data_IF_924961158872
#
_entry.id   IF_924961158872
#
_cell.length_a   1.000
_cell.length_b   1.000
_cell.length_c   1.000
_cell.angle_alpha   90.00
_cell.angle_beta   90.00
_cell.angle_gamma   90.00
#
_symmetry.space_group_name_H-M   'P 1'
#
loop_
_entity.id
_entity.type
_entity.pdbx_description
1 polymer ?
#
# COMPACT_ATOMS: atom_id res chain seq x y z
N UNK A 1 14.77 22.74 -8.07
CA UNK A 1 15.10 21.73 -8.25
C UNK A 1 14.11 20.34 -7.36
N UNK A 2 13.60 20.05 -8.12
CA UNK A 2 12.85 18.26 -7.10
C UNK A 2 13.62 17.21 -6.71
N UNK A 3 13.32 16.66 -5.33
CA UNK A 3 14.13 15.59 -4.65
C UNK A 3 12.96 14.47 -4.38
N UNK A 4 13.26 13.34 -4.65
CA UNK A 4 12.54 12.46 -4.85
C UNK A 4 12.42 11.43 -3.47
N UNK A 5 11.84 11.39 -2.73
CA UNK A 5 12.33 10.14 -1.74
C UNK A 5 11.25 8.81 -1.69
N UNK A 6 12.27 8.11 -1.18
CA UNK A 6 11.28 6.84 -1.25
C UNK A 6 11.42 6.32 0.09
N UNK A 7 10.15 5.68 0.97
CA UNK A 7 9.96 5.15 2.33
C UNK A 7 9.79 3.67 2.39
N UNK A 8 10.53 2.89 3.23
CA UNK A 8 9.71 1.78 3.64
C UNK A 8 9.15 2.01 4.83
N UNK A 9 8.24 1.37 5.20
CA UNK A 9 7.25 1.72 6.40
C UNK A 9 6.36 0.75 6.35
N UNK A 10 6.11 0.61 7.90
CA UNK A 10 4.45 -0.12 8.19
C UNK A 10 3.74 0.60 9.53
N UNK A 11 3.58 1.64 9.33
CA UNK A 11 2.89 3.28 10.03
C UNK A 11 1.59 3.17 8.37
N UNK A 12 0.24 2.54 9.32
CA UNK A 12 -0.75 2.77 8.71
C UNK A 12 -1.26 4.45 8.47
N UNK A 13 -0.83 4.67 9.78
CA UNK A 13 -1.02 6.65 9.95
C UNK A 13 -0.38 7.03 8.95
N UNK A 14 1.06 6.98 8.68
CA UNK A 14 2.01 7.31 7.81
C UNK A 14 0.71 7.51 5.98
N UNK A 15 0.42 6.02 6.10
CA UNK A 15 -0.26 5.10 4.97
C UNK A 15 -1.11 6.28 4.36
N UNK A 16 -2.12 6.55 5.25
CA UNK A 16 -3.73 6.91 5.37
C UNK A 16 -3.50 9.03 4.16
N UNK A 17 -1.81 9.07 4.30
CA UNK A 17 -1.58 10.23 3.81
C UNK A 17 -0.65 10.23 2.10
N UNK A 18 -1.54 9.12 1.41
CA UNK A 18 -0.61 9.00 0.06
C UNK A 18 -1.80 8.52 -0.60
N UNK A 19 -1.82 8.62 -1.95
CA UNK A 19 -2.70 7.61 -2.76
C UNK A 19 -1.86 6.44 -3.27
N UNK A 20 -3.30 5.27 -3.96
CA UNK A 20 -2.67 4.01 -4.12
C UNK A 20 -1.25 4.53 -4.75
N UNK A 21 -1.62 4.78 -5.97
CA UNK A 21 -0.55 5.34 -7.34
C UNK A 21 0.66 5.50 -6.43
N UNK A 22 0.93 5.94 -5.46
CA UNK A 22 2.06 6.41 -4.78
C UNK A 22 2.78 4.96 -3.95
N UNK A 23 2.58 4.10 -3.51
CA UNK A 23 2.20 3.00 -3.23
C UNK A 23 2.53 1.70 -3.68
N UNK A 24 3.76 1.19 -2.84
CA UNK A 24 4.59 -0.02 -3.23
C UNK A 24 3.84 -1.28 -1.92
N UNK A 25 3.26 -2.25 -2.38
CA UNK A 25 3.71 -3.36 -1.68
C UNK A 25 4.68 -4.25 -1.89
N UNK A 26 5.29 -4.85 -0.49
CA UNK A 26 6.07 -5.58 -1.12
C UNK A 26 5.80 -7.08 -0.29
N UNK A 27 5.78 -7.97 -1.08
CA UNK A 27 5.95 -9.53 -0.48
C UNK A 27 6.87 -10.35 -0.54
N UNK A 28 6.76 -11.32 0.09
CA UNK A 28 7.58 -12.80 -0.70
C UNK A 28 7.37 -14.02 -0.97
N UNK A 29 7.48 -14.42 -2.10
CA UNK A 29 6.42 -15.38 -2.70
C UNK A 29 7.69 -16.35 -3.28
N UNK A 30 7.18 -17.64 -2.63
CA UNK A 30 8.51 -19.00 -2.97
C UNK A 30 10.20 -18.39 -2.71
N UNK A 31 10.28 -17.64 -1.84
CA UNK A 31 11.76 -17.00 -1.97
C UNK A 31 12.29 -15.96 -2.62
N UNK A 32 10.93 -15.57 -3.51
CA UNK A 32 11.43 -14.50 -4.75
C UNK A 32 10.40 -13.26 -3.98
N UNK A 33 10.84 -12.12 -3.79
CA UNK A 33 10.53 -10.93 -3.67
C UNK A 33 9.21 -10.20 -5.00
N UNK A 34 8.16 -9.98 -4.16
CA UNK A 34 7.49 -9.14 -5.02
C UNK A 34 7.22 -8.47 -4.80
N UNK A 35 6.87 -6.80 -5.46
CA UNK A 35 6.57 -5.54 -5.30
C UNK A 35 5.77 -5.19 -6.13
N UNK A 36 4.19 -4.92 -5.79
CA UNK A 36 2.89 -4.53 -6.81
C UNK A 36 2.66 -2.91 -6.27
N UNK A 37 2.48 -2.07 -7.41
CA UNK A 37 2.07 -0.78 -6.95
C UNK A 37 0.47 -1.07 -6.89
N UNK A 38 -0.02 0.08 -5.94
CA UNK A 38 -1.56 0.23 -5.93
C UNK A 38 -2.24 0.65 -7.22
N UNK A 39 -3.37 0.35 -7.17
CA UNK A 39 -4.18 1.17 -8.33
C UNK A 39 -5.78 1.71 -7.71
N UNK A 40 -6.00 2.66 -7.56
CA UNK A 40 -7.36 3.31 -7.19
C UNK A 40 -7.98 2.67 -8.31
N UNK A 41 -8.38 2.55 -9.07
CA UNK A 41 -9.36 1.43 -9.49
C UNK A 41 -9.29 0.28 -9.10
N UNK A 42 -8.76 -0.57 -8.64
CA UNK A 42 -8.81 -2.05 -8.13
C UNK A 42 -9.60 -1.82 -6.66
N UNK A 43 -9.13 -0.65 -6.35
CA UNK A 43 -9.86 -0.13 -4.23
C UNK A 43 -10.89 0.56 -4.45
N UNK A 44 -11.35 0.75 -5.87
CA UNK A 44 -12.11 2.19 -5.83
C UNK A 44 -13.32 2.21 -5.09
N UNK A 45 -14.22 0.90 -5.04
CA UNK A 45 -15.65 0.36 -4.07
C UNK A 45 -15.50 1.02 -2.69
N UNK A 46 -13.98 0.69 -2.21
CA UNK A 46 -13.53 0.73 -0.96
C UNK A 46 -12.70 1.85 -0.54
N UNK A 47 -12.26 2.83 -0.94
CA UNK A 47 -11.92 4.64 -1.35
C UNK A 47 -13.01 5.28 -1.26
N UNK A 48 -14.60 5.11 -0.94
CA UNK A 48 -15.42 5.84 -1.11
C UNK A 48 -15.52 6.01 0.43
N UNK A 49 -15.45 4.66 1.46
CA UNK A 49 -15.53 4.63 2.63
C UNK A 49 -14.66 4.48 4.38
N UNK A 50 -13.08 4.27 2.80
CA UNK A 50 -12.02 3.91 3.91
C UNK A 50 -10.61 4.56 3.66
N UNK A 51 -9.84 4.94 4.67
CA UNK A 51 -8.39 5.50 3.58
C UNK A 51 -7.53 4.07 3.13
N UNK A 52 -6.50 4.51 2.98
CA UNK A 52 -5.57 3.17 2.61
C UNK A 52 -5.00 2.71 3.84
N UNK A 53 -4.83 3.16 5.17
CA UNK A 53 -4.88 2.58 6.23
C UNK A 53 -5.57 1.62 6.83
N UNK A 54 -6.67 2.14 6.84
CA UNK A 54 -8.28 1.05 6.93
C UNK A 54 -8.30 0.06 6.13
N UNK A 55 -7.57 0.16 4.71
CA UNK A 55 -7.69 -1.20 3.72
C UNK A 55 -6.55 -1.96 4.39
N UNK A 56 -5.28 -1.43 4.81
CA UNK A 56 -4.22 -1.64 5.31
C UNK A 56 -4.55 -3.25 6.71
N UNK A 57 -5.03 -1.93 7.89
CA UNK A 57 -5.50 -2.57 8.82
C UNK A 57 -6.67 -3.86 8.48
N UNK A 58 -7.47 -3.61 7.82
CA UNK A 58 -8.57 -4.88 7.26
C UNK A 58 -7.79 -5.98 6.46
N UNK A 59 -6.66 -5.98 6.37
CA UNK A 59 -6.03 -7.02 5.16
C UNK A 59 -6.55 -6.91 3.66
N UNK A 60 -7.58 -5.85 3.10
CA UNK A 60 -8.00 -5.75 2.22
C UNK A 60 -6.63 -5.56 1.02
N UNK A 61 -5.81 -4.73 1.08
CA UNK A 61 -4.35 -4.26 0.86
C UNK A 61 -3.64 -5.53 0.46
N UNK A 62 -3.89 -6.05 -0.59
CA UNK A 62 -2.41 -7.29 -0.99
C UNK A 62 -1.08 -7.57 -0.43
N UNK A 63 -0.48 -7.78 0.19
CA UNK A 63 0.88 -7.83 0.14
C UNK A 63 1.21 -6.76 0.99
N UNK A 64 2.92 -6.75 1.69
CA UNK A 64 3.43 -6.02 2.83
C UNK A 64 2.80 -6.52 4.21
N UNK A 65 1.56 -7.16 4.36
CA UNK A 65 1.71 -7.78 5.76
C UNK A 65 2.72 -9.11 6.11
N UNK A 66 3.11 -9.45 7.32
CA UNK A 66 3.65 -10.76 7.48
C UNK A 66 2.79 -11.62 7.52
N UNK A 67 2.87 -12.79 7.40
CA UNK A 67 2.05 -14.06 7.75
C UNK A 67 2.21 -14.53 9.05
#
# INVERSE_FOLDING_TARGET
KGTQIIVATQSTDLLCHFEPEEVITVKQVEGATQMVRLNSEDLNHWLEDYTLGDLWNQNIVKGGQPE
#
